data_IF_716737974537
#
_entry.id   IF_716737974537
#
_cell.length_a   1.000
_cell.length_b   1.000
_cell.length_c   1.000
_cell.angle_alpha   90.00
_cell.angle_beta   90.00
_cell.angle_gamma   90.00
#
_symmetry.space_group_name_H-M   'P 1'
#
loop_
_entity.id
_entity.type
_entity.pdbx_description
1 polymer ?
#
# COMPACT_ATOMS: atom_id res chain seq x y z
N UNK A 1 -16.41 12.93 1.38
CA UNK A 1 -15.10 13.60 0.92
C UNK A 1 -14.73 12.43 0.53
N UNK A 2 -13.43 12.58 -0.85
CA UNK A 2 -12.32 11.78 -1.01
C UNK A 2 -11.36 12.21 -0.66
N UNK A 3 -10.16 11.09 0.24
CA UNK A 3 -9.28 11.11 0.89
C UNK A 3 -7.92 11.56 -0.09
N UNK A 4 -8.48 11.20 -1.22
CA UNK A 4 -7.67 11.53 -2.91
C UNK A 4 -7.11 13.11 -2.86
N UNK A 5 -8.17 14.05 -2.18
CA UNK A 5 -7.60 15.43 -2.54
C UNK A 5 -6.91 15.93 -1.14
N UNK A 6 -7.10 15.48 0.08
CA UNK A 6 -6.76 15.84 1.00
C UNK A 6 -4.90 15.39 1.39
N UNK A 7 -4.19 16.56 1.18
CA UNK A 7 -2.19 15.98 1.98
C UNK A 7 -2.68 15.82 3.24
N UNK A 8 -1.86 14.95 3.32
CA UNK A 8 -0.85 14.08 4.64
C UNK A 8 0.29 14.47 5.06
N UNK A 9 0.13 13.70 6.45
CA UNK A 9 2.03 14.28 6.98
C UNK A 9 3.10 13.13 6.28
N UNK A 10 2.26 12.01 5.84
CA UNK A 10 2.91 11.16 5.18
C UNK A 10 2.95 10.66 3.91
N UNK A 11 2.33 11.87 2.96
CA UNK A 11 2.64 11.86 1.21
C UNK A 11 4.10 11.61 1.06
N UNK A 12 4.75 12.77 1.61
CA UNK A 12 6.54 12.44 0.93
C UNK A 12 6.91 11.47 1.18
N UNK A 13 6.54 10.60 2.44
CA UNK A 13 6.89 9.18 2.82
C UNK A 13 6.74 7.99 1.66
N UNK A 14 5.64 8.18 1.10
CA UNK A 14 4.76 7.58 0.25
C UNK A 14 5.37 7.48 -1.48
N UNK A 15 5.56 8.75 -1.53
CA UNK A 15 5.88 9.17 -2.72
C UNK A 15 7.42 8.78 -2.82
N UNK A 16 8.42 8.76 -1.49
CA UNK A 16 9.66 8.17 -1.83
C UNK A 16 9.91 6.43 -1.83
N UNK A 17 8.95 5.85 -0.96
CA UNK A 17 8.76 4.25 -1.41
C UNK A 17 8.18 3.71 -2.21
N UNK A 18 7.48 4.33 -2.65
CA UNK A 18 6.96 3.96 -4.28
C UNK A 18 7.24 4.65 -5.90
N UNK A 19 8.15 5.83 -5.37
CA UNK A 19 8.67 6.89 -6.83
C UNK A 19 7.77 7.07 -7.45
N UNK A 20 6.70 7.40 -6.70
CA UNK A 20 5.82 8.53 -8.07
C UNK A 20 4.50 9.18 -6.63
N UNK A 21 4.57 10.14 -7.62
CA UNK A 21 3.12 11.04 -7.19
C UNK A 21 1.91 10.47 -6.19
N UNK A 22 1.41 11.19 -5.55
CA UNK A 22 0.52 10.07 -4.66
C UNK A 22 -0.93 10.12 -5.50
N UNK A 23 -1.47 11.36 -6.23
CA UNK A 23 -2.11 10.97 -7.62
C UNK A 23 -2.19 10.19 -8.34
N UNK A 24 -1.01 10.02 -8.72
CA UNK A 24 -0.27 8.56 -9.47
C UNK A 24 -0.38 7.18 -8.86
N UNK A 25 0.11 7.22 -7.96
CA UNK A 25 -0.08 6.30 -7.12
C UNK A 25 -1.95 5.71 -6.75
N UNK A 26 -2.93 6.89 -6.56
CA UNK A 26 -4.29 6.36 -7.06
C UNK A 26 -4.38 6.24 -8.02
N UNK A 27 -4.48 6.73 -9.12
CA UNK A 27 -4.74 6.34 -10.63
C UNK A 27 -3.86 4.91 -10.77
N UNK A 28 -3.14 4.02 -10.36
CA UNK A 28 -2.37 3.20 -10.48
C UNK A 28 -3.49 2.06 -9.72
N UNK A 29 -3.93 2.45 -8.75
CA UNK A 29 -4.44 1.71 -8.39
C UNK A 29 -6.04 1.37 -8.67
N UNK A 30 -6.82 2.38 -9.02
CA UNK A 30 -8.03 2.88 -10.15
C UNK A 30 -7.87 1.75 -11.34
N UNK A 31 -6.65 1.69 -12.03
CA UNK A 31 -6.67 0.89 -12.71
C UNK A 31 -6.30 -1.17 -12.53
N UNK A 32 -6.19 -1.48 -11.50
CA UNK A 32 -5.85 -2.45 -10.78
C UNK A 32 -4.63 -3.16 -11.40
N UNK A 33 -3.63 -1.78 -11.47
CA UNK A 33 -1.94 -2.01 -11.58
C UNK A 33 -1.58 -2.28 -10.16
N UNK A 34 -2.05 -1.94 -9.27
CA UNK A 34 -1.33 -2.29 -7.48
C UNK A 34 -1.15 -3.42 -7.41
N UNK A 35 -0.23 -3.60 -6.56
CA UNK A 35 0.16 -4.28 -5.81
C UNK A 35 -0.58 -4.18 -4.48
N UNK A 36 -0.40 -5.39 -3.47
CA UNK A 36 -1.43 -5.92 -2.18
C UNK A 36 -0.81 -4.39 -1.19
N UNK A 37 0.55 -4.59 -1.67
CA UNK A 37 0.89 -3.54 -0.19
C UNK A 37 0.92 -2.08 -0.64
N UNK A 38 0.55 -1.84 -2.26
CA UNK A 38 0.63 -0.17 -2.76
C UNK A 38 -1.43 -0.33 -2.10
N UNK A 39 -2.21 -1.16 -2.67
CA UNK A 39 -3.42 -0.99 -2.18
C UNK A 39 -4.12 -0.81 -0.30
N UNK A 40 -2.81 -1.32 0.34
CA UNK A 40 -3.09 -1.49 1.58
C UNK A 40 -2.20 -0.09 2.24
N UNK A 41 -1.40 0.43 1.71
CA UNK A 41 -0.36 1.86 1.49
C UNK A 41 -1.87 3.25 1.41
N UNK A 42 -2.57 2.84 0.71
CA UNK A 42 -3.66 4.19 0.41
C UNK A 42 -4.47 3.93 1.00
N UNK A 43 -5.11 2.81 1.05
CA UNK A 43 -6.07 2.71 2.48
C UNK A 43 -5.54 3.53 3.98
N UNK A 44 -4.26 2.82 4.23
CA UNK A 44 -4.13 3.47 5.16
C UNK A 44 -4.26 5.30 5.40
N UNK A 45 -3.21 6.28 3.96
CA UNK A 45 -3.48 7.00 3.96
C UNK A 45 -4.36 7.60 3.99
N UNK A 46 -5.66 7.48 3.60
CA UNK A 46 -6.65 7.83 3.23
C UNK A 46 -7.43 7.85 4.81
N UNK A 47 -7.06 6.77 5.84
CA UNK A 47 -7.43 7.06 6.91
C UNK A 47 -6.91 8.18 8.12
N UNK A 48 -5.53 8.21 7.58
CA UNK A 48 -4.91 9.19 8.11
C UNK A 48 -5.25 10.65 7.85
N UNK A 49 -5.98 10.63 6.64
CA UNK A 49 -6.40 12.28 6.19
C UNK A 49 -7.25 12.38 6.94
N UNK A 50 -8.05 11.30 7.50
CA UNK A 50 -9.45 11.86 7.60
C UNK A 50 -9.21 11.76 9.47
N UNK A 51 -8.23 11.25 10.21
CA UNK A 51 -7.73 11.62 11.59
C UNK A 51 -7.12 13.38 11.62
N UNK A 52 -6.11 13.29 10.45
CA UNK A 52 -5.38 14.87 10.86
C UNK A 52 -6.69 15.55 10.70
N UNK A 53 -7.99 15.58 9.36
CA UNK A 53 -8.83 16.70 9.61
C UNK A 53 -9.72 16.40 10.87
N UNK A 54 -9.74 15.32 11.91
CA UNK A 54 -10.33 15.08 12.69
C UNK A 54 -9.48 16.14 14.10
N UNK A 55 -8.55 15.96 13.84
CA UNK A 55 -7.47 16.51 15.04
C UNK A 55 -7.36 18.08 14.89
N UNK A 56 -7.53 18.54 13.25
CA UNK A 56 -7.90 20.16 13.25
C UNK A 56 -9.14 20.71 13.38
N UNK A 57 -10.25 19.66 13.23
CA UNK A 57 -11.31 19.94 13.34
C UNK A 57 -11.46 20.08 15.24
N UNK A 58 -11.28 19.01 15.68
CA UNK A 58 -10.97 18.99 17.29
C UNK A 58 -10.54 20.46 17.71
N UNK A 59 -9.06 20.82 17.69
CA UNK A 59 -8.40 21.80 17.28
C UNK A 59 -9.04 23.31 17.49
N UNK A 60 -9.82 23.08 16.26
CA UNK A 60 -10.75 24.60 16.16
C UNK A 60 -11.87 24.82 16.69
N UNK A 61 -12.47 23.33 17.56
CA UNK A 61 -13.50 23.42 19.03
C UNK A 61 -12.44 24.40 19.81
N UNK A 62 -11.47 23.72 20.36
CA UNK A 62 -10.72 24.11 21.10
C UNK A 62 -10.38 25.56 20.69
N UNK A 63 -9.87 26.03 20.18
CA UNK A 63 -9.50 27.82 20.06
C UNK A 63 -11.03 28.25 19.98
N UNK A 64 -12.20 28.03 19.75
CA UNK A 64 -13.50 28.71 19.33
C UNK A 64 -13.95 29.02 20.68
N UNK A 65 -13.71 27.63 21.52
CA UNK A 65 -14.40 27.87 23.08
C UNK A 65 -13.69 28.53 23.83
N UNK A 66 -12.12 28.71 23.76
CA UNK A 66 -11.12 29.16 24.59
C UNK A 66 -11.75 30.81 24.29
N UNK A 67 -12.12 31.28 23.02
CA UNK A 67 -12.19 32.41 22.94
C UNK A 67 -13.46 32.97 23.97
N UNK A 68 -14.52 31.80 23.71
CA UNK A 68 -15.90 32.34 24.47
C UNK A 68 -15.93 32.32 26.09
N UNK A 69 -15.07 32.14 26.58
CA UNK A 69 -15.10 32.58 27.94
C UNK A 69 -15.38 31.47 28.90
N UNK A 70 -15.84 31.30 30.12
CA UNK A 70 -15.27 30.86 31.28
C UNK A 70 -15.85 29.12 30.67
N UNK A 71 -14.92 28.09 30.24
CA UNK A 71 -15.72 26.75 30.36
C UNK A 71 -15.15 25.85 31.80
N UNK A 72 -16.55 25.28 32.13
CA UNK A 72 -16.62 24.39 33.04
C UNK A 72 -15.22 23.30 33.28
N UNK A 73 -14.68 22.42 34.31
CA UNK A 73 -13.45 21.97 34.14
C UNK A 73 -14.26 20.58 33.58
N UNK A 74 -15.17 20.31 33.55
CA UNK A 74 -15.70 19.53 33.26
C UNK A 74 -15.86 18.73 31.61
N UNK A 75 -15.61 20.34 31.09
CA UNK A 75 -15.95 20.65 29.48
C UNK A 75 -14.32 20.48 29.15
N UNK A 76 -13.81 21.28 29.58
CA UNK A 76 -12.23 21.12 29.50
C UNK A 76 -11.78 19.47 29.67
N UNK A 77 -12.01 18.79 30.90
CA UNK A 77 -11.54 17.39 30.82
C UNK A 77 -11.85 16.75 29.59
N UNK A 78 -13.27 17.05 29.15
CA UNK A 78 -13.80 16.09 28.01
C UNK A 78 -12.79 16.53 26.38
N UNK A 79 -12.64 17.86 26.41
CA UNK A 79 -12.03 18.12 25.11
C UNK A 79 -10.94 17.80 25.30
N UNK A 80 -10.11 17.62 26.12
CA UNK A 80 -8.45 17.17 26.41
C UNK A 80 -8.78 15.95 26.15
N UNK A 81 -9.64 15.12 26.35
CA UNK A 81 -9.91 13.70 26.10
C UNK A 81 -10.07 13.38 24.57
N UNK A 82 -10.84 14.36 23.64
CA UNK A 82 -11.21 14.37 22.33
C UNK A 82 -9.80 14.52 21.57
N UNK A 83 -9.08 15.63 22.06
CA UNK A 83 -7.47 16.11 21.88
C UNK A 83 -6.90 14.58 21.52
N UNK A 84 -6.68 14.23 22.65
CA UNK A 84 -5.67 13.21 22.98
C UNK A 84 -6.36 11.73 21.80
N UNK A 85 -7.66 11.25 22.23
CA UNK A 85 -8.22 10.63 21.01
C UNK A 85 -7.93 10.89 19.31
N UNK A 86 -7.96 12.28 19.13
CA UNK A 86 -7.36 12.07 17.82
C UNK A 86 -6.28 12.26 17.34
N UNK A 87 -5.10 12.71 18.64
CA UNK A 87 -3.82 12.43 17.91
C UNK A 87 -3.22 10.86 17.97
N UNK A 88 -4.08 10.27 19.40
CA UNK A 88 -3.31 8.76 18.88
C UNK A 88 -4.06 7.87 17.71
N UNK A 89 -5.60 8.50 17.34
CA UNK A 89 -5.55 7.90 16.32
C UNK A 89 -4.75 8.08 15.18
N UNK A 90 -3.92 9.66 14.79
CA UNK A 90 -2.90 9.91 13.71
C UNK A 90 -1.73 8.79 14.16
N UNK A 91 -0.96 9.09 15.22
CA UNK A 91 -0.17 8.17 15.84
C UNK A 91 0.14 6.86 15.26
N UNK A 92 -1.44 6.10 15.05
CA UNK A 92 -1.50 5.00 14.88
C UNK A 92 -1.37 4.88 13.51
N UNK A 93 -2.31 5.79 12.73
CA UNK A 93 -2.19 5.48 11.13
C UNK A 93 -0.77 5.78 10.60
N UNK A 94 0.18 6.71 10.92
CA UNK A 94 1.11 7.02 10.92
C UNK A 94 2.33 5.65 10.67
N UNK A 95 2.36 5.43 12.05
CA UNK A 95 3.09 4.29 12.74
C UNK A 95 2.65 3.03 11.73
N UNK A 96 1.54 2.68 11.32
CA UNK A 96 0.78 2.00 10.77
C UNK A 96 1.54 2.00 9.18
N UNK A 97 1.37 2.81 8.75
CA UNK A 97 1.97 3.39 7.48
C UNK A 97 3.89 3.23 7.75
N UNK A 98 4.62 3.62 8.63
CA UNK A 98 5.76 3.34 8.78
C UNK A 98 6.13 1.84 8.51
N UNK A 99 5.69 1.32 9.29
CA UNK A 99 5.72 -0.43 9.27
C UNK A 99 5.47 -1.33 8.33
N UNK A 100 4.39 -0.55 7.67
CA UNK A 100 4.33 -1.18 6.25
C UNK A 100 5.58 -0.84 5.25
N UNK A 101 5.64 0.50 4.82
CA UNK A 101 6.76 1.07 3.81
C UNK A 101 8.47 0.17 4.51
N UNK A 102 8.22 0.37 5.58
CA UNK A 102 9.59 -0.47 5.99
C UNK A 102 9.95 -2.24 5.55
N UNK A 103 8.80 -2.63 5.29
CA UNK A 103 8.63 -4.03 4.64
C UNK A 103 8.73 -4.03 2.87
N UNK A 104 8.48 -2.49 2.81
CA UNK A 104 9.10 -2.58 1.15
C UNK A 104 10.62 -2.73 0.88
N UNK A 105 11.14 -3.64 -0.34
CA UNK A 105 12.69 -3.14 -0.85
C UNK A 105 13.34 -2.16 -0.78
N UNK A 106 14.24 -1.51 -0.52
CA UNK A 106 14.50 0.09 -0.39
C UNK A 106 14.86 0.49 -2.22
N UNK A 107 14.00 1.42 -2.40
CA UNK A 107 14.03 1.56 -3.65
C UNK A 107 15.62 1.71 -4.77
N UNK A 108 15.09 0.63 -5.44
CA UNK A 108 16.74 0.45 -6.36
C UNK A 108 16.08 1.60 -6.96
N UNK A 109 17.65 2.11 -7.26
CA UNK A 109 18.32 3.44 -7.94
C UNK A 109 17.54 4.03 -8.90
N UNK A 110 16.74 4.95 -9.10
CA UNK A 110 16.21 5.02 -10.75
C UNK A 110 17.18 5.27 -11.50
N UNK A 111 18.16 5.09 -11.75
CA UNK A 111 19.26 5.24 -12.35
C UNK A 111 20.29 3.64 -12.95
N UNK A 112 19.84 3.01 -11.96
CA UNK A 112 20.47 1.68 -12.29
C UNK A 112 20.05 1.04 -13.30
N UNK A 113 20.66 0.44 -14.10
CA UNK A 113 20.60 -0.20 -15.41
C UNK A 113 19.54 -0.91 -15.39
N UNK A 114 17.87 -1.19 -15.89
CA UNK A 114 17.07 -1.93 -15.95
C UNK A 114 17.59 -3.31 -16.50
N UNK A 115 17.99 -4.02 -15.40
CA UNK A 115 18.27 -5.52 -16.13
C UNK A 115 17.43 -6.29 -17.36
N UNK A 116 18.30 -6.28 -18.25
CA UNK A 116 17.80 -6.74 -20.04
C UNK A 116 17.41 -8.07 -20.03
N UNK A 117 16.42 -7.95 -20.92
CA UNK A 117 15.60 -9.22 -21.06
C UNK A 117 16.18 -10.46 -20.40
N UNK A 118 15.50 -11.35 -19.51
CA UNK A 118 16.02 -12.65 -19.05
C UNK A 118 15.74 -13.64 -20.31
N UNK A 119 17.60 -14.25 -20.44
CA UNK A 119 17.63 -15.52 -21.70
C UNK A 119 16.59 -16.39 -21.45
N UNK A 120 15.36 -16.20 -22.19
CA UNK A 120 14.58 -17.63 -22.42
C UNK A 120 15.35 -19.02 -23.00
N UNK A 121 15.62 -19.88 -21.62
CA UNK A 121 16.20 -21.05 -21.95
C UNK A 121 14.88 -22.03 -22.43
N UNK A 122 15.04 -22.41 -23.48
CA UNK A 122 14.59 -22.89 -24.54
C UNK A 122 14.82 -24.86 -24.12
N UNK A 123 14.43 -25.37 -22.93
CA UNK A 123 14.65 -26.70 -23.20
C UNK A 123 14.32 -27.83 -24.07
N UNK A 124 15.33 -27.71 -24.85
CA UNK A 124 14.50 -28.67 -26.11
C UNK A 124 14.83 -30.34 -26.08
N UNK A 125 13.28 -30.83 -25.32
CA UNK A 125 13.72 -32.67 -25.52
C UNK A 125 14.23 -33.01 -26.33
N UNK A 126 14.94 -34.06 -26.49
CA UNK A 126 15.52 -35.02 -26.97
C UNK A 126 14.31 -36.09 -27.43
N UNK A 127 14.42 -36.61 -28.48
CA UNK A 127 13.72 -37.09 -29.94
C UNK A 127 13.44 -39.08 -29.00
N UNK A 128 12.03 -39.31 -28.55
CA UNK A 128 11.70 -40.54 -28.07
C UNK A 128 12.32 -41.51 -29.08
N UNK A 129 13.36 -42.23 -28.54
CA UNK A 129 13.62 -43.64 -29.77
C UNK A 129 12.25 -44.65 -30.10
N UNK A 130 12.05 -44.66 -31.44
CA UNK A 130 11.25 -45.56 -31.49
C UNK A 130 11.20 -46.80 -31.55
N UNK A 131 10.84 -47.92 -30.81
CA UNK A 131 11.15 -49.61 -30.34
C UNK A 131 10.28 -49.90 -31.87
N UNK A 132 11.42 -51.03 -31.92
CA UNK A 132 11.04 -51.57 -33.36
C UNK A 132 9.78 -52.67 -33.28
N UNK A 133 8.99 -52.17 -34.07
CA UNK A 133 7.84 -53.28 -34.31
C UNK A 133 8.11 -54.43 -34.74
N UNK A 134 8.08 -55.39 -33.46
CA UNK A 134 7.86 -57.23 -34.06
C UNK A 134 6.82 -57.46 -34.54
N UNK A 135 7.02 -58.15 -35.74
CA UNK A 135 6.21 -58.37 -36.94
C UNK A 135 5.31 -60.23 -36.68
N UNK A 136 3.91 -59.88 -36.64
CA UNK A 136 2.98 -61.06 -36.64
C UNK A 136 3.53 -62.11 -37.78
N UNK A 137 3.86 -63.25 -36.69
CA UNK A 137 3.56 -64.76 -37.63
C UNK A 137 3.03 -65.33 -36.69
N UNK A 138 1.26 -65.80 -37.11
CA UNK A 138 0.50 -66.91 -36.25
C UNK A 138 0.53 -68.02 -37.17
N UNK A 139 1.60 -69.01 -37.13
CA UNK A 139 1.43 -70.40 -37.61
C UNK A 139 1.46 -71.40 -36.81
N UNK A 140 0.02 -71.65 -36.59
CA UNK A 140 -0.39 -73.41 -36.20
C UNK A 140 -1.53 -74.08 -37.03
N UNK A 141 -1.31 -74.70 -37.73
CA UNK A 141 -1.92 -76.21 -37.56
C UNK A 141 -1.16 -77.41 -37.17
N UNK A 142 -1.67 -78.21 -36.26
CA UNK A 142 -2.30 -79.40 -36.34
C UNK A 142 -2.87 -79.68 -35.18
#
# INVERSE_FOLDING_TARGET
MSGIDTSTSRDAALQEAFGAEVAALYAQAARGEAYAVLQSALELRSFLAVAEEHLERVHNIAESDSQMGEQSRADLDRLDQWIEAALASCDLYESALDELLLTLPPPSDPHGPRAGPRPKVTATAPPARAGPHAGAVQARRL
#
